data_IF_348973547342
#
_entry.id   IF_348973547342
#
_cell.length_a   1.000
_cell.length_b   1.000
_cell.length_c   1.000
_cell.angle_alpha   90.00
_cell.angle_beta   90.00
_cell.angle_gamma   90.00
#
_symmetry.space_group_name_H-M   'P 1'
#
loop_
_entity.id
_entity.type
_entity.pdbx_description
1 polymer ?
#
# COMPACT_ATOMS: atom_id res chain seq x y z
N UNK A 1 -17.22 9.81 21.58
CA UNK A 1 -15.87 9.30 20.95
C UNK A 1 -16.53 9.21 19.86
N UNK A 2 -17.64 8.35 19.06
CA UNK A 2 -17.13 7.90 17.70
C UNK A 2 -17.15 9.06 16.75
N UNK A 3 -17.59 10.62 17.15
CA UNK A 3 -17.61 11.74 16.00
C UNK A 3 -16.29 12.43 16.32
N UNK A 4 -15.29 12.38 17.23
CA UNK A 4 -14.11 12.75 17.38
C UNK A 4 -13.31 11.80 16.79
N UNK A 5 -13.12 10.97 16.71
CA UNK A 5 -12.40 9.58 15.99
C UNK A 5 -12.94 9.76 14.56
N UNK A 6 -14.00 10.01 14.16
CA UNK A 6 -14.67 10.33 12.57
C UNK A 6 -14.08 11.64 12.33
N UNK A 7 -13.76 12.67 12.99
CA UNK A 7 -13.72 14.11 12.74
C UNK A 7 -12.05 14.31 12.80
N UNK A 8 -10.93 13.09 13.94
CA UNK A 8 -9.78 13.12 13.45
C UNK A 8 -9.33 12.40 12.19
N UNK A 9 -9.92 11.37 11.65
CA UNK A 9 -9.42 10.52 10.48
C UNK A 9 -9.72 11.83 9.55
N UNK A 10 -11.05 12.69 9.36
CA UNK A 10 -11.32 13.26 8.34
C UNK A 10 -10.00 14.17 8.47
N UNK A 11 -9.95 14.45 9.51
CA UNK A 11 -8.70 16.06 9.74
C UNK A 11 -7.40 15.54 9.12
N UNK A 12 -6.63 14.34 9.50
CA UNK A 12 -5.65 13.29 8.94
C UNK A 12 -5.71 13.04 7.46
N UNK A 13 -6.71 12.69 6.42
CA UNK A 13 -6.96 12.46 5.64
C UNK A 13 -7.31 13.58 4.47
N UNK A 14 -7.92 14.62 5.15
CA UNK A 14 -7.88 15.41 3.89
C UNK A 14 -6.73 16.40 3.33
N UNK A 15 -5.94 16.98 4.17
CA UNK A 15 -4.36 16.71 3.95
C UNK A 15 -3.57 16.12 2.62
N UNK A 16 -3.78 14.80 2.97
CA UNK A 16 -3.11 14.07 2.21
C UNK A 16 -3.71 13.81 1.08
N UNK A 17 -4.69 13.67 0.91
CA UNK A 17 -5.52 13.88 -0.30
C UNK A 17 -4.96 14.87 -1.68
N UNK A 18 -4.75 16.07 -0.74
CA UNK A 18 -4.53 17.05 -1.35
C UNK A 18 -2.39 17.21 -2.38
N UNK A 19 -1.88 16.18 -1.69
CA UNK A 19 -0.94 15.61 -2.21
C UNK A 19 -0.34 14.91 -3.12
N UNK A 20 -1.54 14.07 -3.21
CA UNK A 20 -1.77 12.80 -4.34
C UNK A 20 -1.32 13.40 -5.87
N UNK A 21 -0.71 12.82 -6.57
CA UNK A 21 -0.60 13.15 -7.98
C UNK A 21 -1.43 12.74 -8.99
N UNK A 22 -1.48 13.25 -10.38
CA UNK A 22 -2.16 13.29 -10.92
C UNK A 22 -2.19 12.06 -12.23
N UNK A 23 -2.14 10.85 -11.58
CA UNK A 23 -1.28 9.37 -12.13
C UNK A 23 -2.41 9.53 -13.58
N UNK A 24 -3.41 10.10 -13.55
CA UNK A 24 -4.19 9.59 -15.11
C UNK A 24 -3.74 10.54 -16.07
N UNK A 25 -3.34 12.09 -15.46
CA UNK A 25 -2.81 13.05 -16.17
C UNK A 25 -1.21 12.39 -16.88
N UNK A 26 -0.57 12.51 -16.05
CA UNK A 26 0.60 12.04 -16.18
C UNK A 26 0.68 10.90 -17.06
N UNK A 27 0.17 9.73 -16.68
CA UNK A 27 0.39 8.89 -17.94
C UNK A 27 -0.24 9.77 -19.34
N UNK A 28 -1.34 10.21 -20.06
CA UNK A 28 -2.11 10.28 -21.29
C UNK A 28 -0.77 11.06 -21.35
N UNK A 29 -0.13 12.19 -20.73
CA UNK A 29 0.91 13.36 -21.35
C UNK A 29 2.38 13.13 -21.85
N UNK A 30 2.68 12.19 -20.52
CA UNK A 30 3.89 11.25 -21.27
C UNK A 30 4.07 10.05 -21.91
N UNK A 31 2.78 9.36 -21.63
CA UNK A 31 2.72 7.62 -22.28
C UNK A 31 3.36 7.80 -23.86
N UNK A 32 4.47 7.37 -24.60
CA UNK A 32 5.15 7.03 -25.77
C UNK A 32 4.60 5.33 -25.91
N UNK A 33 3.92 5.50 -26.56
CA UNK A 33 4.01 3.78 -27.66
C UNK A 33 4.71 2.75 -27.25
N UNK A 34 5.17 2.19 -26.46
CA UNK A 34 6.23 1.04 -26.31
C UNK A 34 5.98 0.06 -25.02
N UNK A 35 5.99 -1.20 -25.35
CA UNK A 35 6.13 -1.71 -24.17
C UNK A 35 7.16 -2.19 -23.06
N UNK A 36 8.34 -1.38 -23.20
CA UNK A 36 8.88 -0.89 -22.35
C UNK A 36 9.32 0.33 -21.23
N UNK A 37 8.72 1.34 -21.55
CA UNK A 37 7.92 2.16 -21.06
C UNK A 37 6.43 2.18 -20.15
N UNK A 38 5.50 1.03 -20.53
CA UNK A 38 4.96 0.56 -20.53
C UNK A 38 5.28 -0.28 -19.09
N UNK A 39 6.68 -1.37 -19.21
CA UNK A 39 6.41 -1.96 -18.01
C UNK A 39 7.13 -1.49 -16.71
N UNK A 40 8.23 -0.45 -17.21
CA UNK A 40 8.75 0.55 -15.94
C UNK A 40 7.73 0.99 -15.18
N UNK A 41 6.48 1.70 -16.30
CA UNK A 41 5.31 2.25 -15.07
C UNK A 41 4.62 1.06 -14.26
N UNK A 42 4.46 -0.07 -15.24
CA UNK A 42 3.70 -1.42 -14.34
C UNK A 42 4.57 -1.01 -13.22
N UNK A 43 5.78 -1.53 -13.23
CA UNK A 43 7.08 -1.96 -12.07
C UNK A 43 6.55 -1.17 -10.94
N UNK A 44 6.79 0.44 -11.24
CA UNK A 44 6.94 1.49 -10.01
C UNK A 44 5.32 1.33 -9.96
N UNK A 45 4.47 1.49 -10.12
CA UNK A 45 3.19 1.14 -10.04
C UNK A 45 2.55 0.08 -8.72
N UNK A 46 3.16 -1.34 -9.39
CA UNK A 46 3.24 -2.56 -8.40
C UNK A 46 3.72 -2.20 -6.97
N UNK A 47 5.28 -1.36 -7.07
CA UNK A 47 6.01 -0.99 -5.76
C UNK A 47 4.88 -0.16 -5.08
N UNK A 48 4.73 0.55 -5.68
CA UNK A 48 4.00 1.90 -4.77
C UNK A 48 2.64 0.97 -4.19
N UNK A 49 1.73 0.59 -4.85
CA UNK A 49 0.41 -0.16 -4.70
C UNK A 49 1.31 -1.19 -3.44
N UNK A 50 2.28 -1.80 -3.80
CA UNK A 50 2.25 -3.04 -2.42
C UNK A 50 2.81 -2.22 -1.62
N UNK A 51 3.26 -0.80 -1.50
CA UNK A 51 3.79 -0.65 -0.02
C UNK A 51 2.87 -0.93 1.16
N UNK A 52 1.46 -0.32 0.82
CA UNK A 52 0.41 -0.32 1.69
C UNK A 52 0.03 -2.09 2.57
N UNK A 53 0.99 -2.87 1.48
CA UNK A 53 0.31 -4.50 2.27
C UNK A 53 1.20 -4.20 3.92
N UNK A 54 1.89 -3.23 4.09
CA UNK A 54 2.77 -3.53 5.17
C UNK A 54 2.41 -2.39 6.69
N UNK A 55 1.29 -2.02 6.58
CA UNK A 55 0.85 -1.14 7.44
C UNK A 55 0.62 -1.58 8.94
N UNK A 56 1.44 -3.09 8.90
CA UNK A 56 1.20 -3.20 10.73
C UNK A 56 1.99 -4.95 10.72
N UNK A 57 3.06 -4.54 11.81
CA UNK A 57 3.83 -6.34 11.87
C UNK A 57 3.24 -6.87 13.45
N UNK A 58 2.27 -5.78 13.79
CA UNK A 58 1.48 -6.72 15.37
C UNK A 58 0.65 -7.48 14.98
N UNK A 59 0.19 -8.85 15.86
CA UNK A 59 -0.94 -9.38 15.88
C UNK A 59 -1.68 -8.33 16.56
N UNK A 60 -2.92 -8.16 16.05
CA UNK A 60 -4.06 -7.56 17.00
C UNK A 60 -4.87 -8.42 17.81
N UNK A 61 -5.64 -8.27 19.05
CA UNK A 61 -6.17 -8.98 19.53
C UNK A 61 -7.64 -8.67 18.98
N UNK A 62 -8.07 -9.73 19.11
CA UNK A 62 -9.99 -9.81 18.44
C UNK A 62 -10.78 -9.60 19.99
N UNK A 63 -12.07 -8.89 19.69
CA UNK A 63 -12.47 -8.58 18.23
C UNK A 63 -12.37 -7.32 18.22
N UNK A 64 -11.25 -6.97 17.11
CA UNK A 64 -10.82 -5.67 16.26
C UNK A 64 -10.84 -5.17 15.12
N UNK A 65 -11.51 -4.22 14.84
CA UNK A 65 -12.15 -3.40 13.87
C UNK A 65 -10.87 -2.46 13.70
N UNK A 66 -10.02 -2.09 12.54
CA UNK A 66 -9.05 -1.69 12.30
C UNK A 66 -9.80 -0.85 11.17
N UNK A 67 -9.51 0.90 11.12
CA UNK A 67 -9.49 1.68 9.97
C UNK A 67 -8.65 2.38 10.62
N UNK A 68 -8.27 2.74 8.78
CA UNK A 68 -6.51 3.32 8.93
C UNK A 68 -6.84 4.13 7.46
N UNK A 69 -5.89 5.52 7.61
CA UNK A 69 -5.32 5.79 6.18
C UNK A 69 -3.58 5.85 6.38
N UNK A 70 -3.08 5.51 5.24
CA UNK A 70 -1.66 5.26 4.87
C UNK A 70 -1.40 6.37 3.65
N UNK A 71 -0.53 6.95 3.73
CA UNK A 71 0.55 7.68 2.58
C UNK A 71 1.73 6.91 2.13
N UNK A 72 1.91 6.51 0.71
CA UNK A 72 2.89 6.17 0.14
C UNK A 72 3.66 7.07 -0.33
N UNK A 73 5.02 7.63 -0.42
CA UNK A 73 5.89 8.38 -1.39
C UNK A 73 6.68 7.61 -1.92
N UNK A 74 6.94 7.48 -3.21
CA UNK A 74 7.51 6.81 -4.11
C UNK A 74 8.51 7.09 -5.20
N UNK A 75 10.00 7.20 -4.86
CA UNK A 75 10.73 7.56 -6.53
C UNK A 75 10.11 6.79 -7.41
N UNK A 76 9.99 7.35 -8.71
CA UNK A 76 9.99 6.29 -10.07
C UNK A 76 11.01 5.98 -10.35
N UNK A 77 11.64 5.09 -11.23
CA UNK A 77 12.78 4.60 -11.24
C UNK A 77 13.12 5.24 -12.88
N UNK A 78 14.85 5.47 -12.78
CA UNK A 78 15.15 6.08 -13.86
C UNK A 78 14.51 5.55 -15.38
N UNK A 79 13.93 4.22 -15.82
CA UNK A 79 13.15 4.18 -16.79
C UNK A 79 11.58 4.07 -17.24
N UNK A 80 11.30 4.61 -16.15
CA UNK A 80 9.84 5.17 -16.13
C UNK A 80 9.94 6.58 -16.62
N UNK A 81 9.58 7.09 -17.52
CA UNK A 81 9.37 8.28 -18.33
C UNK A 81 8.11 8.80 -18.77
N UNK A 82 7.06 8.00 -18.09
CA UNK A 82 5.64 8.45 -17.92
C UNK A 82 5.48 9.07 -16.64
N UNK A 83 5.82 8.62 -15.73
CA UNK A 83 5.41 9.61 -14.05
C UNK A 83 6.59 10.50 -14.79
N UNK A 84 5.97 12.19 -14.28
CA UNK A 84 6.47 13.31 -14.41
C UNK A 84 7.13 13.98 -13.36
N UNK A 85 6.39 13.41 -12.28
CA UNK A 85 7.41 14.05 -10.84
C UNK A 85 8.62 12.98 -10.46
N UNK A 86 9.36 13.88 -9.62
CA UNK A 86 10.44 12.97 -8.68
C UNK A 86 9.86 11.85 -7.69
N UNK A 87 9.00 12.07 -7.29
CA UNK A 87 8.04 11.20 -6.33
C UNK A 87 6.97 11.27 -6.66
N UNK A 88 6.11 9.67 -6.32
CA UNK A 88 5.04 9.85 -6.87
C UNK A 88 4.09 9.58 -5.13
N UNK A 89 2.85 10.19 -4.86
CA UNK A 89 2.09 10.51 -3.92
C UNK A 89 0.99 9.74 -3.61
N UNK A 90 0.87 8.29 -3.30
CA UNK A 90 -1.06 7.64 -3.63
C UNK A 90 -1.33 7.76 -1.59
N UNK A 91 -1.98 7.86 -1.58
CA UNK A 91 -3.01 8.14 -0.10
C UNK A 91 -3.58 6.32 -0.32
N UNK A 92 -3.96 5.78 0.88
CA UNK A 92 -4.71 4.74 1.01
C UNK A 92 -6.02 4.77 2.04
N UNK A 93 -7.23 4.05 2.03
CA UNK A 93 -8.31 4.08 3.04
C UNK A 93 -8.25 2.05 3.60
N UNK A 94 -8.08 2.05 4.51
CA UNK A 94 -7.78 0.65 4.88
C UNK A 94 -8.38 0.45 6.56
N UNK A 95 -9.47 -1.19 5.75
CA UNK A 95 -10.15 -1.33 7.01
C UNK A 95 -9.48 -2.86 7.28
N UNK A 96 -9.66 -3.05 8.38
CA UNK A 96 -9.06 -4.72 8.31
C UNK A 96 -9.40 -4.84 10.05
N UNK A 97 -10.19 -6.04 9.74
CA UNK A 97 -11.00 -7.31 10.69
C UNK A 97 -10.24 -8.53 11.27
N UNK A 98 -9.99 -9.30 12.26
CA UNK A 98 -9.36 -10.38 12.53
C UNK A 98 -10.74 -11.74 12.36
N UNK A 99 -10.73 -12.56 12.15
CA UNK A 99 -11.26 -13.93 12.11
C UNK A 99 -11.42 -14.86 13.47
N UNK A 100 -12.28 -14.61 14.38
CA UNK A 100 -12.02 -15.25 15.80
C UNK A 100 -11.34 -16.53 15.68
N UNK A 101 -9.96 -16.70 16.56
CA UNK A 101 -9.74 -18.31 16.49
C UNK A 101 -8.53 -18.80 15.94
N UNK A 102 -8.65 -18.24 14.39
CA UNK A 102 -8.03 -18.55 13.29
C UNK A 102 -6.60 -17.82 12.40
N UNK A 103 -6.22 -16.38 13.37
CA UNK A 103 -5.37 -16.13 13.20
C UNK A 103 -5.41 -14.99 11.89
N UNK A 104 -5.93 -15.46 11.16
CA UNK A 104 -6.39 -14.72 9.77
C UNK A 104 -6.66 -13.53 9.99
N UNK A 105 -6.50 -12.36 9.32
CA UNK A 105 -7.30 -11.18 8.62
C UNK A 105 -8.36 -10.79 7.94
N UNK A 106 -8.90 -10.27 7.35
CA UNK A 106 -9.60 -9.97 6.35
C UNK A 106 -8.76 -8.32 5.86
N UNK A 107 -8.21 -7.75 5.19
CA UNK A 107 -8.42 -6.74 4.67
C UNK A 107 -9.29 -6.01 3.39
N UNK A 108 -9.61 -5.29 3.88
CA UNK A 108 -10.12 -4.29 2.00
C UNK A 108 -9.34 -2.65 2.63
N UNK A 109 -9.20 -2.66 1.22
CA UNK A 109 -8.33 -1.45 0.72
C UNK A 109 -8.81 -0.76 -0.26
N UNK A 110 -8.61 0.96 -0.52
CA UNK A 110 -8.72 1.71 -1.75
C UNK A 110 -8.82 3.04 -1.29
N UNK A 111 -8.22 3.51 -2.47
CA UNK A 111 -8.18 4.78 -2.81
C UNK A 111 -9.38 5.04 -4.23
N UNK A 112 -9.41 6.62 -4.14
CA UNK A 112 -9.81 7.35 -5.20
C UNK A 112 -9.46 8.96 -5.06
N UNK A 113 -8.27 9.02 -5.88
CA UNK A 113 -7.46 10.63 -5.89
C UNK A 113 -7.35 10.96 -7.54
N UNK A 114 -7.10 12.26 -7.84
CA UNK A 114 -6.95 12.78 -8.69
C UNK A 114 -6.82 12.15 -10.13
N UNK A 115 -7.73 11.27 -10.27
CA UNK A 115 -7.71 10.62 -11.74
C UNK A 115 -7.76 8.98 -11.22
N UNK A 116 -7.32 8.75 -10.50
CA UNK A 116 -6.89 6.97 -10.03
C UNK A 116 -7.49 6.57 -8.95
N UNK A 117 -8.28 5.75 -9.39
CA UNK A 117 -9.14 4.75 -8.55
C UNK A 117 -8.88 3.16 -8.66
N UNK A 118 -8.46 2.80 -7.06
CA UNK A 118 -8.36 1.19 -6.98
C UNK A 118 -9.06 1.19 -5.72
N UNK A 119 -9.13 -0.19 -5.93
CA UNK A 119 -10.02 -1.07 -4.48
C UNK A 119 -9.50 -2.31 -4.58
N UNK A 120 -9.05 -2.88 -3.35
CA UNK A 120 -8.49 -4.19 -3.35
C UNK A 120 -8.68 -4.39 -2.07
N UNK A 121 -8.34 -5.62 -1.67
CA UNK A 121 -8.47 -6.77 -0.43
C UNK A 121 -7.45 -7.81 -0.44
N UNK A 122 -7.36 -8.39 0.90
CA UNK A 122 -6.28 -9.43 0.66
C UNK A 122 -6.87 -10.16 2.50
N UNK A 123 -5.97 -10.68 2.49
CA UNK A 123 -5.74 -11.67 3.81
C UNK A 123 -4.59 -12.18 4.61
N UNK A 124 -4.43 -11.57 5.74
CA UNK A 124 -3.22 -11.77 6.30
C UNK A 124 -3.24 -12.85 7.54
N UNK A 125 -2.24 -13.43 7.87
CA UNK A 125 -1.95 -14.82 8.54
C UNK A 125 -1.00 -14.33 9.46
N UNK A 126 -1.29 -14.30 11.19
CA UNK A 126 -0.34 -13.84 12.12
C UNK A 126 -0.15 -14.43 13.45
N UNK A 127 1.44 -14.81 13.67
CA UNK A 127 1.57 -15.83 14.33
C UNK A 127 2.49 -15.71 15.27
N UNK A 128 2.80 -15.78 16.53
CA UNK A 128 3.77 -15.80 17.55
C UNK A 128 4.56 -16.75 17.21
N UNK A 129 5.71 -17.09 17.34
CA UNK A 129 6.98 -18.02 16.87
C UNK A 129 7.49 -18.14 18.45
N UNK A 130 8.01 -16.44 19.30
CA UNK A 130 8.39 -17.09 20.48
C UNK A 130 7.86 -15.38 21.24
N UNK A 131 7.91 -15.28 22.60
CA UNK A 131 7.21 -14.38 23.07
C UNK A 131 7.57 -12.93 22.56
N UNK A 132 8.93 -12.76 22.09
CA UNK A 132 9.03 -11.58 21.73
C UNK A 132 9.19 -11.07 19.84
N UNK A 133 9.01 -12.52 19.23
CA UNK A 133 8.90 -12.42 18.06
C UNK A 133 7.47 -13.16 17.31
N UNK A 134 6.86 -11.93 16.20
CA UNK A 134 5.77 -12.25 15.08
C UNK A 134 6.30 -12.49 14.62
N UNK A 135 5.57 -13.20 13.69
CA UNK A 135 5.50 -13.24 11.80
C UNK A 135 4.26 -13.04 11.56
N UNK A 136 4.19 -12.42 10.80
CA UNK A 136 2.92 -11.94 9.94
C UNK A 136 3.07 -12.24 7.89
N UNK A 137 1.96 -13.09 7.66
CA UNK A 137 2.09 -12.79 5.68
C UNK A 137 0.83 -12.46 5.70
N UNK A 138 0.97 -12.06 4.46
CA UNK A 138 -0.11 -11.28 3.57
C UNK A 138 -0.32 -11.43 2.36
N UNK A 139 -1.32 -11.50 1.59
CA UNK A 139 -2.10 -11.86 0.14
C UNK A 139 -2.85 -11.21 -0.15
N UNK A 140 -2.52 -10.27 -1.18
CA UNK A 140 -3.61 -9.03 -1.66
C UNK A 140 -4.17 -9.36 -2.98
N UNK A 141 -4.90 -8.87 -3.65
CA UNK A 141 -5.56 -8.27 -5.08
C UNK A 141 -5.92 -6.82 -4.79
N UNK A 142 -5.55 -6.02 -6.07
CA UNK A 142 -6.01 -4.75 -6.28
C UNK A 142 -6.40 -4.46 -7.28
N UNK A 143 -7.36 -3.76 -7.84
CA UNK A 143 -8.11 -3.65 -9.13
C UNK A 143 -7.59 -1.95 -9.09
N UNK A 144 -7.03 -1.24 -9.98
CA UNK A 144 -6.49 0.14 -9.78
C UNK A 144 -7.04 0.25 -11.52
N UNK A 145 -6.97 1.96 -11.69
CA UNK A 145 -7.91 2.64 -12.81
C UNK A 145 -7.85 3.93 -12.80
N UNK A 146 -7.33 4.63 -14.13
CA UNK A 146 -7.68 5.84 -14.64
C UNK A 146 -8.82 5.57 -15.96
N UNK A 147 -9.02 6.72 -16.55
CA UNK A 147 -9.65 6.76 -17.84
C UNK A 147 -8.66 6.14 -19.03
N UNK A 148 -7.38 6.26 -18.57
CA UNK A 148 -6.06 5.60 -19.90
C UNK A 148 -5.60 4.95 -19.53
N UNK A 149 -5.84 4.01 -18.51
CA UNK A 149 -5.08 2.36 -18.40
C UNK A 149 -5.84 1.91 -17.04
N UNK A 150 -5.94 0.59 -17.16
CA UNK A 150 -6.33 0.03 -15.83
C UNK A 150 -5.37 -1.42 -15.62
N UNK A 151 -4.98 -1.64 -14.27
CA UNK A 151 -4.27 -2.25 -13.84
C UNK A 151 -4.67 -3.40 -12.60
N UNK A 152 -4.22 -4.61 -12.86
CA UNK A 152 -4.60 -5.97 -11.86
C UNK A 152 -3.46 -6.04 -10.89
N UNK A 153 -3.39 -6.01 -9.86
CA UNK A 153 -2.17 -6.10 -8.66
C UNK A 153 -2.19 -7.24 -7.97
N UNK A 154 -1.19 -8.15 -7.60
CA UNK A 154 -1.07 -8.99 -6.88
C UNK A 154 0.08 -9.21 -5.80
N UNK A 155 0.13 -9.54 -4.62
CA UNK A 155 0.80 -8.90 -3.98
C UNK A 155 0.63 -10.27 -2.99
N UNK A 156 2.32 -10.76 -2.10
CA UNK A 156 2.34 -11.35 -1.23
C UNK A 156 3.36 -11.14 -0.38
N UNK A 157 3.58 -11.16 0.97
CA UNK A 157 4.62 -10.08 1.81
C UNK A 157 4.57 -11.35 2.68
N UNK A 158 5.57 -11.42 3.79
CA UNK A 158 6.27 -11.61 4.87
C UNK A 158 6.74 -10.09 5.89
N UNK A 159 6.00 -10.74 6.85
CA UNK A 159 7.19 -9.56 8.51
C UNK A 159 7.14 -10.26 9.11
N UNK A 160 8.68 -9.73 9.48
CA UNK A 160 9.17 -10.18 11.09
C UNK A 160 9.21 -8.54 11.71
N UNK A 161 8.92 -9.15 13.42
CA UNK A 161 8.29 -7.64 14.22
C UNK A 161 8.62 -8.42 15.28
N UNK A 162 8.87 -7.57 16.66
CA UNK A 162 9.60 -7.38 17.84
C UNK A 162 8.40 -6.63 18.64
N UNK A 163 7.54 -6.51 19.47
CA UNK A 163 6.87 -5.42 20.49
C UNK A 163 7.93 -5.33 21.34
N UNK A 164 8.66 -4.21 21.51
CA UNK A 164 8.98 -3.36 22.87
C UNK A 164 8.23 -2.19 23.16
N UNK A 165 7.78 -2.29 24.42
CA UNK A 165 6.70 -1.38 24.90
C UNK A 165 5.90 -0.78 24.03
N UNK A 166 5.58 0.59 23.77
CA UNK A 166 4.54 1.03 22.90
C UNK A 166 5.02 0.51 20.94
N UNK A 167 6.40 0.27 20.75
CA UNK A 167 7.47 0.27 19.66
C UNK A 167 7.03 -1.04 18.94
N UNK A 168 7.09 -1.12 17.93
CA UNK A 168 7.21 -2.37 17.40
C UNK A 168 8.31 -2.26 16.03
N UNK A 169 9.19 -2.35 16.02
CA UNK A 169 9.89 -2.10 14.48
C UNK A 169 9.89 -4.08 14.32
N UNK A 170 9.60 -3.62 12.83
CA UNK A 170 9.29 -4.58 12.01
C UNK A 170 10.49 -4.82 10.21
N UNK A 171 11.00 -5.60 9.88
CA UNK A 171 11.39 -6.18 8.60
C UNK A 171 10.44 -7.06 7.62
N UNK A 172 10.50 -6.81 6.42
CA UNK A 172 9.43 -7.25 5.40
C UNK A 172 10.40 -7.66 4.63
N UNK A 173 9.48 -8.62 3.34
CA UNK A 173 9.94 -8.68 2.16
C UNK A 173 8.71 -9.32 1.26
N UNK A 174 8.17 -8.62 0.45
CA UNK A 174 7.36 -9.06 -0.15
C UNK A 174 7.69 -9.31 -2.34
N UNK A 175 6.25 -9.48 -2.48
CA UNK A 175 6.85 -9.71 -3.80
C UNK A 175 5.65 -9.45 -4.60
N UNK A 176 5.30 -8.72 -5.71
CA UNK A 176 4.63 -7.96 -6.30
C UNK A 176 4.54 -8.25 -8.15
N UNK A 177 3.29 -8.48 -8.12
CA UNK A 177 2.66 -8.74 -9.62
C UNK A 177 1.95 -8.35 -10.52
N UNK A 178 2.19 -7.57 -11.18
CA UNK A 178 1.06 -6.90 -12.02
C UNK A 178 0.84 -6.76 -13.78
N UNK A 179 -0.46 -6.67 -14.05
CA UNK A 179 -0.64 -6.47 -15.17
C UNK A 179 -1.39 -5.05 -15.47
N UNK A 180 -0.85 -4.46 -16.40
CA UNK A 180 -1.00 -3.00 -16.76
C UNK A 180 -1.77 -3.22 -18.54
N UNK A 181 -2.85 -2.97 -18.51
CA UNK A 181 -3.71 -2.16 -20.10
C UNK A 181 -4.39 -0.95 -20.52
N UNK A 182 -3.56 -0.24 -21.51
CA UNK A 182 -3.65 0.85 -21.72
C UNK A 182 -5.21 0.80 -21.99
N UNK A 183 -6.05 1.92 -22.03
CA UNK A 183 -7.60 2.14 -22.57
C UNK A 183 -7.23 3.20 -23.78
N UNK A 184 -8.58 3.40 -24.55
CA UNK A 184 -8.34 4.76 -25.31
C UNK A 184 -7.33 4.68 -26.27
N UNK A 185 -6.31 3.88 -26.65
CA UNK A 185 -5.34 3.44 -27.67
C UNK A 185 -5.71 2.58 -28.64
N UNK A 186 -5.21 2.72 -29.72
CA UNK A 186 -5.89 1.99 -30.79
C UNK A 186 -4.46 1.65 -31.46
N UNK A 187 -3.53 0.48 -31.55
CA UNK A 187 -4.34 -0.92 -30.31
C UNK A 187 -4.11 -0.85 -29.25
N UNK A 188 -4.94 -1.38 -28.53
CA UNK A 188 -4.21 -1.00 -26.80
C UNK A 188 -3.31 -1.91 -26.38
N UNK A 189 -2.61 -1.67 -25.64
CA UNK A 189 -1.18 -2.33 -24.95
C UNK A 189 -1.16 -2.87 -24.02
N UNK A 190 -0.40 -3.79 -23.60
CA UNK A 190 -0.65 -4.33 -21.99
C UNK A 190 0.72 -4.89 -21.74
N UNK A 191 1.29 -4.54 -20.10
CA UNK A 191 2.19 -5.10 -20.00
C UNK A 191 2.52 -5.84 -18.71
N UNK A 192 2.79 -6.90 -18.23
CA UNK A 192 3.10 -7.48 -17.10
C UNK A 192 4.61 -7.66 -16.36
N UNK A 193 4.30 -7.76 -15.10
CA UNK A 193 5.93 -7.80 -14.59
C UNK A 193 5.78 -8.28 -12.87
N UNK A 194 6.73 -8.77 -12.40
CA UNK A 194 6.96 -8.75 -11.34
C UNK A 194 7.88 -7.79 -10.44
N UNK A 195 8.09 -7.84 -8.91
CA UNK A 195 8.71 -6.74 -8.60
C UNK A 195 9.09 -7.55 -7.15
N UNK A 196 10.36 -7.96 -6.59
CA UNK A 196 10.80 -7.96 -4.98
C UNK A 196 10.69 -6.73 -4.61
N UNK A 197 10.55 -6.42 -3.14
CA UNK A 197 10.60 -5.43 -2.28
C UNK A 197 10.77 -5.84 -1.09
N UNK A 198 11.72 -5.58 -0.44
CA UNK A 198 12.03 -5.17 0.73
C UNK A 198 11.81 -4.37 1.75
N UNK A 199 11.44 -4.21 2.95
CA UNK A 199 10.99 -3.13 4.15
C UNK A 199 11.67 -3.23 5.39
N UNK A 200 11.92 -1.89 6.37
CA UNK A 200 11.98 -2.01 6.92
C UNK A 200 10.89 -0.49 7.82
N UNK A 201 10.53 -1.07 9.37
CA UNK A 201 9.51 0.40 9.18
C UNK A 201 9.43 0.19 11.39
N UNK A 202 8.64 1.03 11.43
CA UNK A 202 8.43 0.93 12.76
C UNK A 202 6.70 1.20 13.14
N UNK A 203 5.88 0.53 13.99
CA UNK A 203 4.79 1.11 14.81
C UNK A 203 4.80 1.54 16.12
N UNK A 204 3.98 2.64 16.28
CA UNK A 204 4.00 2.78 17.26
C UNK A 204 2.60 3.27 18.06
N UNK A 205 1.87 2.36 19.40
CA UNK A 205 0.90 2.32 19.58
C UNK A 205 0.87 3.00 20.85
N UNK A 206 0.78 4.30 21.21
CA UNK A 206 0.59 4.98 22.16
C UNK A 206 -0.34 4.93 23.08
N UNK A 207 -1.34 4.52 22.44
CA UNK A 207 -3.07 4.27 23.49
C UNK A 207 -3.27 2.98 22.39
N UNK A 208 -4.27 2.40 23.31
CA UNK A 208 -5.07 1.07 22.70
C UNK A 208 -5.73 1.32 21.57
N UNK A 209 -6.22 2.29 21.33
CA UNK A 209 -6.92 3.07 20.11
C UNK A 209 -6.38 3.65 18.90
N UNK A 210 -5.05 3.62 19.10
CA UNK A 210 -4.04 4.36 18.10
C UNK A 210 -2.99 3.36 17.80
N UNK A 211 -2.68 3.60 16.31
CA UNK A 211 -1.81 3.11 15.98
C UNK A 211 -1.20 3.41 14.76
N UNK A 212 0.17 4.11 15.11
CA UNK A 212 0.78 4.41 13.99
C UNK A 212 2.06 4.14 13.26
N UNK A 213 2.54 3.93 11.90
CA UNK A 213 3.77 3.58 11.63
C UNK A 213 4.74 4.46 10.79
N UNK A 214 5.19 4.21 10.55
CA UNK A 214 6.56 4.56 9.27
C UNK A 214 7.28 3.44 9.10
N UNK A 215 7.16 3.12 7.52
CA UNK A 215 8.20 2.19 6.77
C UNK A 215 9.00 2.98 5.73
N UNK A 216 9.90 2.32 5.55
CA UNK A 216 11.06 2.31 4.54
C UNK A 216 11.14 1.28 3.21
N UNK A 217 10.89 1.46 1.91
CA UNK A 217 10.54 0.06 1.54
C UNK A 217 11.04 0.63 -0.06
N UNK A 218 11.96 -0.66 -0.25
CA UNK A 218 13.27 -0.49 -1.59
C UNK A 218 12.59 -1.91 -2.76
N UNK A 219 12.37 -1.77 -4.24
CA UNK A 219 12.34 -2.66 -5.02
C UNK A 219 14.05 -2.47 -5.87
N UNK A 220 13.95 -3.10 -6.92
CA UNK A 220 15.02 -3.09 -7.50
C UNK A 220 16.05 -2.38 -7.89
N UNK A 221 14.70 -1.16 -8.37
CA UNK A 221 15.00 0.04 -8.97
C UNK A 221 14.35 1.17 -8.45
N UNK A 222 13.62 1.29 -7.33
CA UNK A 222 13.03 2.12 -6.43
C UNK A 222 12.99 2.14 -5.01
N UNK A 223 12.56 3.12 -4.42
CA UNK A 223 12.38 3.16 -3.07
C UNK A 223 11.16 4.43 -2.95
N UNK A 224 10.86 3.90 -1.48
CA UNK A 224 10.12 4.79 -0.99
C UNK A 224 9.75 5.23 0.53
N UNK A 225 8.51 5.79 1.18
CA UNK A 225 8.32 6.02 2.32
C UNK A 225 6.73 5.20 2.45
N UNK A 226 6.21 4.53 3.71
CA UNK A 226 4.68 4.55 3.84
C UNK A 226 4.33 5.54 4.91
N UNK A 227 3.32 6.02 5.09
CA UNK A 227 2.92 6.28 6.57
C UNK A 227 2.06 6.30 7.00
N UNK A 228 1.61 5.95 8.08
CA UNK A 228 -0.21 5.76 7.98
C UNK A 228 -0.53 6.17 9.70
N UNK A 229 -1.85 6.05 9.70
CA UNK A 229 -2.09 6.19 11.49
C UNK A 229 -3.93 5.29 10.66
N UNK A 230 -3.91 4.68 12.01
CA UNK A 230 -5.27 3.42 12.40
C UNK A 230 -5.67 4.34 13.34
N UNK A 231 -7.00 3.43 14.10
CA UNK A 231 -7.53 3.67 14.84
C UNK A 231 -8.50 2.13 15.36
N UNK A 232 -7.87 1.13 16.23
CA UNK A 232 -8.78 0.35 17.06
C UNK A 232 -9.85 0.51 17.64
N UNK A 233 -11.22 -0.46 17.30
CA UNK A 233 -12.10 -0.47 17.87
C UNK A 233 -12.56 -2.05 18.64
#
# INVERSE_FOLDING_TARGET
>A
MKKLALLLTVFLTAPLLALADNMGNDFRDHYVRGTSNLKAYNRDLNGLVGMVDFHTGRAKVFPGINLGANVSVFKPSSGNNISSDSYTVLPFLIAETKIPYLGVGVVARGTDVNGYRSLGGGLTYQMTLIEFLNLSFGAFYDNGRTDWYRNDHYSASAIASTTILMFTPYIGVGYDYGKIKTRGYDPNESASNGTPRGMVGLNVNPFPLLTGFVAYTVTKDSHGFTGGLGLNF
#
